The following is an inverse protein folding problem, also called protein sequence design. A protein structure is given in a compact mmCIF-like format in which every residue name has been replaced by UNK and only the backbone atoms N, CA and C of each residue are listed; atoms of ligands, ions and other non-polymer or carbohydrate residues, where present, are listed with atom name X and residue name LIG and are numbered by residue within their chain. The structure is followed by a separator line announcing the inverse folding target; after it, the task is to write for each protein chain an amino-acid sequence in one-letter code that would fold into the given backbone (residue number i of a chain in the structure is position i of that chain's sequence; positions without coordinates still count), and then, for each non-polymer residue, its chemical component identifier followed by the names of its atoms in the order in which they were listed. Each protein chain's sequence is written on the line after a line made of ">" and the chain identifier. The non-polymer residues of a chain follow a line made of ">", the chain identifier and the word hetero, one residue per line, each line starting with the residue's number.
data_IF_489976890625
#
_entry.id   IF_489976890625
#
_cell.length_a   1.000
_cell.length_b   1.000
_cell.length_c   1.000
_cell.angle_alpha   90.00
_cell.angle_beta   90.00
_cell.angle_gamma   90.00
#
_symmetry.space_group_name_H-M   'P 1'
#
loop_
_entity.id
_entity.type
_entity.pdbx_description
1 polymer ?
#
# COMPACT_ATOMS: atom_id res chain seq x y z
N UNK A 1 16.62 -8.98 -10.47
CA UNK A 1 15.45 -10.09 -11.56
C UNK A 1 14.27 -9.30 -11.92
N UNK A 2 13.24 -9.31 -10.74
CA UNK A 2 12.07 -8.85 -10.77
C UNK A 2 12.49 -7.44 -10.96
N UNK A 3 13.04 -6.91 -10.23
CA UNK A 3 13.38 -5.33 -10.30
C UNK A 3 13.39 -4.62 -11.67
N UNK A 4 14.24 -5.36 -11.99
CA UNK A 4 14.90 -4.66 -13.39
C UNK A 4 13.72 -5.25 -14.59
N UNK A 5 13.49 -6.58 -14.47
CA UNK A 5 11.52 -6.49 -15.19
C UNK A 5 10.90 -5.49 -15.19
N UNK A 6 10.36 -5.25 -13.93
CA UNK A 6 9.89 -3.90 -13.69
C UNK A 6 10.04 -2.60 -14.19
N UNK A 7 11.89 -2.11 -13.79
CA UNK A 7 11.74 -1.19 -14.82
C UNK A 7 11.93 -1.20 -16.37
N UNK A 8 12.05 -2.40 -16.95
CA UNK A 8 11.69 -2.50 -18.01
C UNK A 8 10.54 -2.21 -18.82
N UNK A 9 9.31 -3.11 -18.24
CA UNK A 9 8.02 -2.60 -18.26
C UNK A 9 7.70 -1.37 -17.90
N UNK A 10 8.22 -0.35 -17.40
CA UNK A 10 7.73 0.28 -17.20
C UNK A 10 8.65 1.70 -18.47
N UNK A 11 9.67 1.07 -18.51
CA UNK A 11 10.47 1.73 -19.64
C UNK A 11 9.31 1.66 -20.85
N UNK A 12 9.28 0.59 -21.26
CA UNK A 12 8.71 0.77 -22.18
C UNK A 12 7.35 1.17 -22.34
N UNK A 13 6.44 1.04 -21.51
CA UNK A 13 5.02 1.80 -21.15
C UNK A 13 5.36 3.21 -21.49
N UNK A 14 6.19 4.14 -20.79
CA UNK A 14 7.02 5.54 -20.56
C UNK A 14 7.24 6.04 -21.79
N UNK A 15 7.67 5.35 -22.55
CA UNK A 15 8.06 5.57 -24.28
C UNK A 15 7.03 5.24 -25.16
N UNK A 16 5.91 4.53 -24.61
CA UNK A 16 4.55 4.45 -25.65
C UNK A 16 4.05 5.51 -25.54
N UNK A 17 3.61 5.74 -23.92
CA UNK A 17 3.32 6.88 -23.40
C UNK A 17 3.79 8.50 -24.30
N UNK A 18 5.15 8.64 -23.88
CA UNK A 18 5.34 9.62 -24.70
C UNK A 18 5.39 10.02 -26.64
N UNK A 19 5.48 8.65 -27.00
CA UNK A 19 5.15 8.38 -28.87
C UNK A 19 3.82 9.05 -29.00
N UNK A 20 2.82 8.28 -28.45
CA UNK A 20 1.20 8.84 -28.35
C UNK A 20 1.19 10.44 -27.86
N UNK A 21 1.76 10.88 -26.88
CA UNK A 21 1.28 12.17 -26.80
C UNK A 21 2.20 13.19 -27.33
N UNK A 22 2.91 12.89 -28.38
CA UNK A 22 3.54 13.51 -29.19
C UNK A 22 4.96 14.66 -28.85
N UNK A 23 5.24 14.06 -28.05
CA UNK A 23 6.66 14.64 -26.97
C UNK A 23 8.12 14.29 -27.86
N UNK A 24 8.31 14.58 -28.64
CA UNK A 24 9.41 14.01 -29.35
C UNK A 24 10.77 14.19 -28.73
N UNK A 25 11.09 15.19 -27.55
CA UNK A 25 12.25 15.67 -27.09
C UNK A 25 12.59 15.02 -25.69
N UNK A 26 13.77 14.61 -25.62
CA UNK A 26 14.34 14.02 -24.41
C UNK A 26 13.16 12.57 -23.25
N UNK A 27 12.99 12.05 -24.52
CA UNK A 27 11.84 10.70 -23.90
C UNK A 27 13.51 9.70 -23.02
N UNK A 28 14.18 9.49 -23.61
CA UNK A 28 15.10 9.19 -22.58
C UNK A 28 16.02 9.50 -21.28
N UNK A 29 16.01 10.33 -20.81
CA UNK A 29 16.77 11.07 -19.89
C UNK A 29 15.32 11.45 -19.33
N UNK A 30 13.99 11.26 -19.14
CA UNK A 30 12.69 10.89 -18.95
C UNK A 30 12.50 9.96 -18.01
N UNK A 31 12.80 9.37 -19.04
CA UNK A 31 12.45 7.60 -18.50
C UNK A 31 13.47 7.40 -17.70
N UNK A 32 14.93 7.74 -17.55
CA UNK A 32 15.40 7.26 -16.69
C UNK A 32 14.89 7.88 -15.79
N UNK A 33 15.18 9.56 -16.02
CA UNK A 33 14.61 10.13 -14.59
C UNK A 33 13.55 9.59 -13.75
N UNK A 34 12.52 9.51 -14.50
CA UNK A 34 11.48 8.50 -13.88
C UNK A 34 11.30 7.18 -13.37
N UNK A 35 12.06 6.47 -13.97
CA UNK A 35 12.57 5.04 -13.29
C UNK A 35 13.57 4.90 -12.13
N UNK A 36 14.25 6.05 -12.06
CA UNK A 36 15.04 6.05 -10.52
C UNK A 36 14.05 6.92 -9.54
N UNK A 37 12.87 7.58 -9.82
CA UNK A 37 12.21 8.31 -8.74
C UNK A 37 11.53 7.30 -8.02
N UNK A 38 11.37 7.40 -6.72
CA UNK A 38 10.91 6.20 -5.61
C UNK A 38 9.67 6.37 -5.39
N UNK A 39 9.15 7.09 -5.95
CA UNK A 39 7.55 7.85 -6.20
C UNK A 39 7.17 6.87 -7.28
N UNK A 40 7.34 6.50 -8.57
CA UNK A 40 7.31 5.97 -9.75
C UNK A 40 7.39 4.24 -9.36
N UNK A 41 8.49 3.46 -8.87
CA UNK A 41 8.51 2.70 -8.62
C UNK A 41 7.07 2.01 -7.71
N UNK A 42 6.65 2.72 -6.72
CA UNK A 42 5.68 2.26 -5.59
C UNK A 42 4.53 2.73 -6.83
N UNK A 43 4.23 3.55 -7.46
CA UNK A 43 3.28 3.62 -8.36
C UNK A 43 3.13 2.17 -8.72
N UNK A 44 4.20 1.81 -9.76
CA UNK A 44 4.16 0.40 -10.14
C UNK A 44 3.30 -0.61 -9.41
N UNK A 45 4.15 -0.88 -8.60
CA UNK A 45 3.92 -1.97 -7.47
C UNK A 45 2.25 -1.20 -7.07
N UNK A 46 1.99 -0.20 -6.65
CA UNK A 46 0.00 -0.19 -6.82
C UNK A 46 -0.38 -0.86 -7.69
N UNK A 47 0.14 -0.66 -9.27
CA UNK A 47 -1.01 -0.86 -10.17
C UNK A 47 -0.37 -2.68 -10.48
N UNK A 48 0.82 -3.37 -10.22
CA UNK A 48 0.67 -5.15 -9.77
C UNK A 48 0.16 -5.31 -8.87
N UNK A 49 -0.33 -4.57 -7.49
CA UNK A 49 -1.16 -4.93 -6.43
C UNK A 49 -3.09 -4.95 -7.24
N UNK A 50 -3.13 -3.73 -7.78
CA UNK A 50 -4.50 -3.90 -8.60
C UNK A 50 -5.04 -4.94 -9.46
N UNK A 51 -3.69 -4.93 -10.15
CA UNK A 51 -4.05 -6.34 -11.07
C UNK A 51 -3.54 -8.12 -10.39
N UNK A 52 -3.17 -8.16 -9.80
CA UNK A 52 -3.48 -9.07 -8.82
C UNK A 52 -4.81 -9.11 -7.90
N UNK A 53 -5.57 -7.92 -7.46
CA UNK A 53 -6.66 -8.07 -6.84
C UNK A 53 -7.83 -8.28 -7.88
N UNK A 54 -7.98 -7.97 -9.09
CA UNK A 54 -8.76 -8.12 -9.76
C UNK A 54 -8.38 -8.89 -11.09
N UNK A 55 -7.53 -9.99 -10.37
CA UNK A 55 -7.32 -11.02 -11.39
C UNK A 55 -8.02 -12.40 -10.89
N UNK A 56 -8.79 -12.45 -9.48
CA UNK A 56 -9.10 -13.19 -9.06
C UNK A 56 -8.96 -14.79 -8.77
N UNK A 57 -7.48 -14.95 -9.11
CA UNK A 57 -6.85 -16.26 -8.93
C UNK A 57 -7.14 -17.17 -8.05
N UNK A 58 -7.33 -16.01 -6.51
CA UNK A 58 -7.31 -16.94 -5.11
C UNK A 58 -8.51 -16.15 -4.60
N UNK A 59 -8.93 -16.59 -3.22
CA UNK A 59 -9.93 -16.79 -2.44
C UNK A 59 -9.49 -15.36 -1.30
N UNK A 60 -8.48 -15.43 -0.81
CA UNK A 60 -7.46 -14.31 0.24
C UNK A 60 -6.42 -13.97 -0.51
N UNK A 61 -5.70 -12.44 -0.65
CA UNK A 61 -4.75 -12.17 -0.94
C UNK A 61 -4.28 -11.44 0.47
N UNK A 62 -2.97 -11.79 0.77
CA UNK A 62 -2.14 -10.98 2.31
C UNK A 62 -1.00 -10.18 1.59
N UNK A 63 -1.26 -9.10 1.72
CA UNK A 63 0.02 -8.05 1.36
C UNK A 63 0.67 -7.36 2.43
N UNK A 64 1.90 -7.93 2.22
CA UNK A 64 2.93 -7.39 3.34
C UNK A 64 3.28 -5.73 3.01
N UNK A 65 3.51 -4.88 3.61
CA UNK A 65 3.64 -3.58 3.35
C UNK A 65 5.00 -3.19 3.89
N UNK A 66 5.87 -2.47 2.97
CA UNK A 66 6.78 -1.74 3.62
C UNK A 66 6.48 -0.98 4.61
N UNK A 67 7.27 -0.57 5.47
CA UNK A 67 7.10 0.15 6.85
C UNK A 67 5.94 1.68 6.49
N UNK A 68 5.44 1.98 7.23
CA UNK A 68 4.25 3.02 7.68
C UNK A 68 4.08 4.19 6.75
N UNK A 69 5.11 5.06 6.48
CA UNK A 69 5.40 5.55 5.05
C UNK A 69 5.24 5.21 3.67
N UNK A 70 4.52 4.40 3.32
CA UNK A 70 4.89 3.57 2.09
C UNK A 70 3.46 3.52 1.87
N UNK A 71 2.68 3.14 2.97
CA UNK A 71 1.14 2.51 2.91
C UNK A 71 0.39 3.48 2.63
N UNK A 72 0.61 4.64 3.26
CA UNK A 72 -0.37 6.16 3.01
C UNK A 72 0.38 6.64 1.51
N UNK A 73 1.12 6.35 0.55
CA UNK A 73 1.40 6.78 -0.16
C UNK A 73 1.16 5.51 -1.45
N UNK A 74 0.62 4.56 -1.56
CA UNK A 74 -0.38 3.68 -1.67
C UNK A 74 -1.69 3.63 -1.75
N UNK A 75 -2.24 4.45 -0.90
CA UNK A 75 -3.74 4.67 -0.76
C UNK A 75 -3.87 6.07 -1.19
N UNK A 76 -2.86 6.79 -1.16
CA UNK A 76 -3.33 8.17 -1.02
C UNK A 76 -3.30 8.18 -2.75
N UNK A 77 -2.33 7.08 -4.08
CA UNK A 77 -2.07 7.53 -4.91
C UNK A 77 -3.62 6.80 -5.47
N UNK A 78 -4.53 6.04 -5.58
CA UNK A 78 -5.80 6.03 -5.65
C UNK A 78 -6.68 7.42 -5.99
N UNK A 79 -6.76 8.27 -5.20
CA UNK A 79 -7.67 9.51 -5.37
C UNK A 79 -6.70 10.51 -6.11
N UNK A 80 -5.49 10.40 -6.07
CA UNK A 80 -4.81 11.32 -7.24
C UNK A 80 -4.74 10.69 -8.17
N UNK A 81 -5.06 9.65 -8.67
CA UNK A 81 -4.58 8.58 -9.87
C UNK A 81 -5.83 9.00 -10.92
N UNK A 82 -6.94 9.41 -10.06
CA UNK A 82 -7.92 9.45 -10.44
C UNK A 82 -8.61 10.58 -10.87
N UNK A 83 -7.76 12.19 -10.28
CA UNK A 83 -7.77 13.58 -10.48
C UNK A 83 -6.71 13.40 -11.94
N UNK A 84 -6.44 13.00 -11.88
CA UNK A 84 -5.10 13.19 -12.87
C UNK A 84 -4.92 12.64 -13.69
N UNK A 85 -5.98 11.38 -14.00
CA UNK A 85 -6.13 10.97 -15.10
C UNK A 85 -7.87 11.44 -15.93
N UNK A 86 -8.47 11.94 -14.68
CA UNK A 86 -9.55 12.45 -15.50
C UNK A 86 -9.16 14.09 -16.01
N UNK A 87 -8.30 14.80 -15.82
CA UNK A 87 -7.49 15.75 -16.18
C UNK A 87 -6.75 15.80 -17.33
N UNK A 88 -6.30 14.52 -18.18
CA UNK A 88 -5.67 14.03 -19.22
C UNK A 88 -6.55 13.27 -19.90
N UNK A 89 -7.56 13.27 -19.58
CA UNK A 89 -9.01 12.13 -20.87
C UNK A 89 -8.82 13.74 -21.22
N UNK A 90 -9.69 15.00 -20.48
CA UNK A 90 -10.24 16.08 -21.04
C UNK A 90 -9.36 16.73 -21.89
N UNK A 91 -8.20 16.67 -21.26
CA UNK A 91 -7.14 17.22 -22.15
C UNK A 91 -6.85 16.55 -23.70
N UNK A 92 -6.87 15.49 -23.60
CA UNK A 92 -6.79 14.56 -25.08
C UNK A 92 -7.57 15.10 -25.50
N UNK A 93 -9.18 15.12 -25.15
CA UNK A 93 -10.38 15.16 -25.79
C UNK A 93 -10.04 16.64 -26.23
N UNK A 94 -9.90 17.64 -25.50
CA UNK A 94 -9.96 18.90 -26.32
C UNK A 94 -8.63 19.29 -27.37
N UNK A 95 -7.68 18.37 -26.64
CA UNK A 95 -6.95 18.42 -28.40
C UNK A 95 -7.25 17.41 -29.47
N UNK A 96 -8.36 16.98 -29.26
CA UNK A 96 -8.55 15.81 -30.75
C UNK A 96 -9.93 16.82 -31.25
N UNK A 97 -10.57 17.41 -30.22
CA UNK A 97 -11.54 18.07 -30.81
C UNK A 97 -10.83 19.36 -31.93
N UNK A 98 -9.83 19.87 -31.09
CA UNK A 98 -9.12 21.21 -32.03
C UNK A 98 -8.23 20.65 -33.18
N UNK A 99 -7.93 18.92 -33.08
CA UNK A 99 -7.62 18.51 -34.81
C UNK A 99 -8.55 18.01 -35.26
N UNK A 100 -9.43 17.75 -35.06
CA UNK A 100 -10.63 17.70 -35.42
C UNK A 100 -11.52 19.00 -36.64
N UNK A 101 -11.31 20.39 -35.81
CA UNK A 101 -11.54 21.56 -36.02
C UNK A 101 -10.66 22.09 -37.07
N UNK A 102 -9.77 21.54 -36.84
CA UNK A 102 -8.37 22.33 -37.89
C UNK A 102 -7.85 20.91 -39.25
N UNK A 103 -8.75 19.34 -38.84
CA UNK A 103 -8.58 18.69 -40.47
C UNK A 103 -9.25 18.80 -41.18
N UNK A 104 -8.80 18.89 -42.64
CA UNK A 104 -9.87 19.01 -43.65
C UNK A 104 -10.01 17.71 -43.76
N UNK A 105 -9.72 16.72 -43.06
CA UNK A 105 -9.97 15.01 -43.57
C UNK A 105 -10.98 14.69 -42.24
N UNK A 106 -12.12 14.20 -42.46
CA UNK A 106 -13.41 13.62 -41.68
C UNK A 106 -12.57 12.22 -40.85
N UNK A 107 -11.79 11.25 -41.32
CA UNK A 107 -11.06 10.72 -40.81
C UNK A 107 -10.61 10.25 -39.35
N UNK A 108 -11.54 9.97 -38.70
CA UNK A 108 -11.63 9.32 -37.08
C UNK A 108 -10.82 8.05 -36.92
N UNK A 109 -9.34 8.29 -36.72
CA UNK A 109 -8.31 7.54 -36.03
C UNK A 109 -8.67 7.01 -34.66
N UNK A 110 -8.50 6.04 -34.18
CA UNK A 110 -8.41 5.50 -33.17
C UNK A 110 -7.19 6.11 -32.24
N UNK A 111 -7.72 6.53 -30.96
CA UNK A 111 -6.68 7.35 -30.15
C UNK A 111 -6.26 6.25 -28.97
N UNK A 112 -5.01 5.39 -29.24
CA UNK A 112 -4.72 4.33 -28.46
C UNK A 112 -4.50 4.36 -27.00
N UNK A 113 -4.05 5.76 -27.16
CA UNK A 113 -3.77 6.56 -25.44
C UNK A 113 -5.04 6.85 -24.62
N UNK A 114 -6.06 7.58 -25.19
CA UNK A 114 -7.38 7.33 -24.56
C UNK A 114 -7.95 6.45 -24.33
N UNK A 115 -7.74 5.23 -24.99
CA UNK A 115 -7.99 3.86 -24.60
C UNK A 115 -7.62 3.68 -23.75
N UNK A 116 -6.43 3.79 -23.42
CA UNK A 116 -5.66 3.29 -22.20
C UNK A 116 -5.83 4.07 -21.13
N UNK A 117 -6.01 5.59 -21.07
CA UNK A 117 -6.71 6.18 -20.23
C UNK A 117 -7.67 6.02 -19.16
N UNK A 118 -8.61 5.86 -20.36
CA UNK A 118 -10.07 5.48 -19.75
C UNK A 118 -9.72 3.96 -19.10
N UNK A 119 -9.05 2.72 -19.68
CA UNK A 119 -9.36 1.68 -18.85
C UNK A 119 -8.29 1.60 -17.44
N UNK A 120 -7.49 2.56 -18.05
CA UNK A 120 -6.15 2.88 -16.33
C UNK A 120 -7.28 3.39 -15.55
N UNK A 121 -8.44 4.65 -15.51
CA UNK A 121 -9.26 4.99 -15.04
C UNK A 121 -9.90 3.94 -14.10
N UNK A 122 -10.98 3.18 -15.48
CA UNK A 122 -11.65 2.21 -14.62
C UNK A 122 -11.42 1.04 -13.64
N UNK A 123 -10.29 0.90 -13.99
CA UNK A 123 -9.26 -0.23 -13.22
C UNK A 123 -8.83 0.41 -11.91
N UNK A 124 -8.70 1.48 -11.81
CA UNK A 124 -8.33 2.31 -10.75
C UNK A 124 -9.76 2.23 -9.76
N UNK A 125 -10.67 2.64 -10.63
CA UNK A 125 -12.09 3.20 -10.05
C UNK A 125 -12.52 1.87 -9.18
N UNK A 126 -12.30 0.35 -10.11
CA UNK A 126 -12.55 -1.20 -9.07
C UNK A 126 -11.90 -1.45 -8.08
N UNK A 127 -10.44 -0.96 -8.18
CA UNK A 127 -9.82 -0.87 -7.46
C UNK A 127 -10.14 -0.51 -5.60
N UNK A 128 -10.64 1.01 -5.82
CA UNK A 128 -10.73 1.92 -4.88
C UNK A 128 -11.82 0.90 -4.11
N UNK A 129 -13.44 0.78 -5.06
CA UNK A 129 -14.37 0.27 -4.38
C UNK A 129 -13.87 -0.91 -3.65
N UNK A 130 -13.06 -1.88 -4.23
CA UNK A 130 -12.88 -3.02 -3.68
C UNK A 130 -11.98 -2.77 -2.04
N UNK A 131 -10.85 -1.91 -2.24
CA UNK A 131 -9.91 -1.37 -1.18
C UNK A 131 -10.79 -0.82 -0.03
N UNK A 132 -11.76 -0.14 -0.34
CA UNK A 132 -13.43 0.37 0.72
C UNK A 132 -14.25 -0.10 0.74
N UNK A 133 -14.32 -1.48 0.47
CA UNK A 133 -14.96 -2.53 0.99
C UNK A 133 -14.68 -3.49 2.37
N UNK A 134 -15.20 -3.00 3.40
CA UNK A 134 -15.02 -3.81 4.45
C UNK A 134 -15.76 -5.23 4.74
N UNK A 135 -16.45 -5.86 3.51
CA UNK A 135 -16.93 -7.17 2.98
C UNK A 135 -15.70 -7.63 2.52
N UNK A 136 -15.11 -7.14 1.94
CA UNK A 136 -13.74 -7.63 0.77
C UNK A 136 -12.41 -7.41 1.63
N UNK A 137 -12.36 -6.10 1.95
CA UNK A 137 -10.97 -5.63 2.29
C UNK A 137 -10.83 -4.97 3.66
N UNK A 138 -9.63 -5.76 4.50
CA UNK A 138 -9.29 -5.42 5.87
C UNK A 138 -7.49 -5.47 6.20
N UNK A 139 -7.94 -3.49 6.57
CA UNK A 139 -5.70 -3.69 6.85
C UNK A 139 -5.41 -3.45 8.40
N UNK A 140 -4.82 -4.25 8.86
CA UNK A 140 -4.25 -4.86 10.21
C UNK A 140 -2.96 -4.10 10.31
N UNK A 141 -2.56 -3.51 11.49
CA UNK A 141 -1.68 -2.81 12.47
C UNK A 141 -0.83 -3.37 13.09
N UNK A 142 0.49 -3.77 13.13
CA UNK A 142 1.50 -4.09 14.30
C UNK A 142 2.13 -3.58 14.54
N UNK A 143 2.00 -3.59 15.95
CA UNK A 143 2.88 -2.37 16.99
C UNK A 143 3.88 -3.18 17.95
N UNK A 144 4.48 -2.38 18.50
CA UNK A 144 5.01 -2.83 19.75
C UNK A 144 4.51 -1.59 20.98
N UNK A 145 4.65 -2.23 22.11
CA UNK A 145 4.23 -1.51 23.12
C UNK A 145 5.17 -0.75 23.78
N UNK A 146 5.36 0.06 22.64
CA UNK A 146 6.48 1.71 22.59
C UNK A 146 5.90 2.44 21.97
N UNK A 147 6.45 3.79 23.03
CA UNK A 147 5.69 5.73 22.67
C UNK A 147 5.41 5.53 21.19
N UNK A 148 7.04 5.27 20.26
CA UNK A 148 7.29 5.76 18.73
C UNK A 148 6.37 4.68 18.08
N UNK A 149 6.37 3.31 18.20
CA UNK A 149 5.56 2.96 17.35
C UNK A 149 3.71 3.05 17.50
N UNK A 150 2.88 3.27 18.74
CA UNK A 150 2.01 3.66 19.33
C UNK A 150 1.42 4.54 18.05
N UNK A 151 2.63 5.89 18.76
CA UNK A 151 2.09 7.07 18.03
C UNK A 151 1.99 7.22 16.35
N UNK A 152 3.01 6.40 15.33
CA UNK A 152 3.01 6.25 14.42
C UNK A 152 1.67 4.97 14.03
N UNK A 153 1.09 4.13 14.89
CA UNK A 153 0.43 3.75 13.95
C UNK A 153 -1.17 4.12 14.55
N UNK A 154 -1.36 4.88 15.57
CA UNK A 154 -2.30 6.02 15.54
C UNK A 154 -2.53 7.20 14.70
N UNK A 155 -1.40 7.34 14.21
CA UNK A 155 -1.78 8.57 12.96
C UNK A 155 -2.03 7.93 11.91
N UNK A 156 -1.85 6.79 11.51
CA UNK A 156 -2.16 6.00 10.09
C UNK A 156 -3.74 5.02 10.10
N UNK A 157 -3.82 4.93 11.27
CA UNK A 157 -5.08 4.44 11.26
C UNK A 157 -6.34 5.83 11.18
N UNK A 158 -5.85 6.97 11.33
CA UNK A 158 -6.50 8.64 10.84
C UNK A 158 -6.60 8.26 9.98
N UNK A 159 -5.63 8.28 9.37
CA UNK A 159 -5.74 8.24 7.34
C UNK A 159 -6.15 7.13 6.45
N UNK A 160 -6.17 5.86 7.88
CA UNK A 160 -6.98 5.01 6.42
C UNK A 160 -8.55 5.19 6.88
N UNK A 161 -8.60 5.35 7.84
CA UNK A 161 -10.21 6.39 8.00
C UNK A 161 -10.75 6.99 7.31
N UNK A 162 -9.75 8.57 7.12
CA UNK A 162 -9.62 9.79 6.02
C UNK A 162 -10.19 9.08 4.60
N UNK A 163 -9.26 8.07 3.94
CA UNK A 163 -9.48 7.25 2.91
C UNK A 163 -10.73 6.21 2.47
N UNK A 164 -11.08 5.85 3.87
CA UNK A 164 -12.45 4.88 3.66
C UNK A 164 -12.38 3.27 3.70
N UNK A 165 -10.63 3.28 4.15
CA UNK A 165 -9.79 1.93 3.86
C UNK A 165 -10.77 1.39 5.45
N UNK A 166 -11.09 -0.14 5.38
CA UNK A 166 -11.77 -0.71 6.40
C UNK A 166 -10.46 -1.18 7.55
N UNK A 167 -10.26 -0.35 8.68
CA UNK A 167 -9.69 -1.46 9.90
C UNK A 167 -9.93 -2.23 10.65
N UNK A 168 -9.21 -3.61 10.57
CA UNK A 168 -9.47 -4.80 11.23
C UNK A 168 -8.86 -4.76 12.26
N UNK A 169 -7.87 -4.11 12.81
CA UNK A 169 -7.46 -4.16 14.12
C UNK A 169 -6.12 -3.86 14.25
N UNK A 170 -5.52 -3.66 15.59
CA UNK A 170 -4.12 -4.08 16.15
C UNK A 170 -3.50 -5.10 16.49
N UNK A 171 -2.57 -5.71 16.35
CA UNK A 171 -1.70 -6.69 16.52
C UNK A 171 -0.51 -5.74 17.44
N UNK A 172 -0.54 -6.11 18.57
CA UNK A 172 0.51 -6.29 20.00
C UNK A 172 1.97 -7.00 19.45
N UNK A 173 2.71 -6.46 19.04
CA UNK A 173 4.21 -7.52 19.70
C UNK A 173 5.05 -8.08 20.21
N UNK A 174 5.99 -8.57 20.34
CA UNK A 174 6.93 -9.07 21.31
C UNK A 174 6.85 -8.27 22.81
N UNK A 175 5.98 -9.10 23.17
CA UNK A 175 5.06 -9.16 24.94
C UNK A 175 6.12 -9.60 25.29
N UNK A 176 7.35 -8.59 26.54
CA UNK A 176 7.65 -9.96 27.35
C UNK A 176 6.73 -10.81 28.29
N UNK A 177 6.86 -12.11 28.53
CA UNK A 177 6.13 -13.34 28.96
C UNK A 177 5.95 -12.85 30.21
N UNK A 178 5.23 -12.53 31.21
CA UNK A 178 5.19 -12.02 32.60
C UNK A 178 5.43 -13.32 33.41
N UNK A 179 5.24 -14.47 32.82
CA UNK A 179 4.91 -15.94 33.64
C UNK A 179 6.43 -16.08 33.99
N UNK A 180 7.74 -15.68 32.92
CA UNK A 180 8.83 -16.03 33.14
C UNK A 180 9.62 -14.81 33.89
N UNK A 181 9.33 -13.80 34.32
CA UNK A 181 9.76 -12.86 35.07
C UNK A 181 9.31 -12.63 36.28
N UNK A 182 10.29 -12.67 37.43
CA UNK A 182 10.19 -12.87 39.08
C UNK A 182 11.00 -11.61 39.32
N UNK A 183 10.82 -11.69 40.91
CA UNK A 183 11.73 -10.94 41.66
C UNK A 183 13.19 -11.00 41.45
N UNK A 184 13.85 -11.95 41.30
CA UNK A 184 15.29 -12.40 41.03
C UNK A 184 15.49 -12.04 39.75
N UNK A 185 14.77 -11.82 38.38
CA UNK A 185 15.51 -11.58 37.42
C UNK A 185 15.66 -10.08 36.78
N UNK A 186 16.53 -10.23 36.05
CA UNK A 186 17.23 -8.53 36.06
C UNK A 186 16.57 -7.58 35.93
N UNK A 187 17.36 -6.24 36.47
CA UNK A 187 16.44 -5.02 37.01
C UNK A 187 16.01 -4.50 35.55
N UNK A 188 16.84 -4.57 34.50
CA UNK A 188 16.66 -4.52 33.26
C UNK A 188 15.48 -4.86 32.44
N UNK A 189 15.24 -6.23 32.95
CA UNK A 189 14.22 -6.68 32.42
C UNK A 189 12.82 -7.01 33.54
N UNK A 190 12.75 -6.18 34.30
CA UNK A 190 11.75 -5.86 35.38
C UNK A 190 11.25 -4.56 34.83
N UNK A 191 12.14 -3.60 34.45
CA UNK A 191 11.45 -2.27 34.07
C UNK A 191 11.62 -1.93 32.33
N UNK A 192 11.58 -3.69 31.61
CA UNK A 192 11.06 -3.67 30.32
C UNK A 192 9.86 -3.68 31.05
N UNK A 193 9.48 -5.08 31.96
CA UNK A 193 7.67 -5.29 31.77
C UNK A 193 7.18 -4.10 32.14
N UNK A 194 7.36 -3.55 33.56
CA UNK A 194 6.81 -2.20 33.59
C UNK A 194 6.74 -1.27 32.72
N UNK A 195 7.56 -1.24 31.70
CA UNK A 195 7.77 0.12 30.63
C UNK A 195 6.27 -0.53 29.45
N UNK A 196 6.48 -1.84 29.57
CA UNK A 196 5.25 -2.42 28.20
C UNK A 196 3.97 -2.34 28.86
N UNK A 197 4.34 -2.38 29.93
CA UNK A 197 2.60 -2.28 30.61
C UNK A 197 1.90 -1.40 30.79
N UNK A 198 2.78 -0.10 30.77
CA UNK A 198 2.49 1.52 30.77
C UNK A 198 1.82 1.14 29.48
N UNK A 199 2.50 1.01 28.55
CA UNK A 199 2.06 1.42 26.89
C UNK A 199 1.58 0.75 26.49
N UNK A 200 0.96 -0.77 27.55
CA UNK A 200 -0.35 -1.32 27.44
C UNK A 200 -1.21 -0.70 27.33
N UNK A 201 -1.60 -0.14 28.51
CA UNK A 201 -2.79 1.00 28.96
C UNK A 201 -3.15 1.57 27.98
N UNK A 202 -2.00 2.36 27.34
CA UNK A 202 -2.17 3.08 26.42
C UNK A 202 -2.96 3.04 24.98
N UNK A 203 -2.17 1.74 24.65
CA UNK A 203 -2.51 0.87 23.44
C UNK A 203 -4.11 0.82 23.59
N UNK A 204 -4.81 0.10 24.88
CA UNK A 204 -5.82 -0.38 25.53
C UNK A 204 -6.61 0.82 25.34
N UNK A 205 -6.80 2.06 25.96
CA UNK A 205 -7.24 3.41 25.26
C UNK A 205 -7.07 3.88 24.06
N UNK A 206 -6.34 3.86 23.47
CA UNK A 206 -6.19 4.39 22.12
C UNK A 206 -6.63 3.37 21.45
N UNK A 207 -6.96 2.26 21.16
CA UNK A 207 -7.38 0.97 20.22
C UNK A 207 -8.37 0.02 20.84
N UNK A 208 -9.60 0.56 21.49
CA UNK A 208 -10.31 0.05 22.03
C UNK A 208 -11.26 -0.99 21.10
N UNK A 209 -11.66 -1.99 21.53
CA UNK A 209 -12.44 -2.86 20.50
C UNK A 209 -11.31 -3.09 18.99
N UNK A 210 -10.35 -2.68 18.76
CA UNK A 210 -9.66 -3.16 17.89
C UNK A 210 -8.18 -4.17 17.88
N UNK A 211 -7.88 -4.23 19.57
CA UNK A 211 -6.84 -5.06 19.78
C UNK A 211 -6.85 -6.28 19.43
N UNK A 212 -6.34 -7.16 18.25
CA UNK A 212 -7.02 -8.70 18.08
C UNK A 212 -6.07 -9.37 18.37
N UNK A 213 -4.90 -8.97 18.58
CA UNK A 213 -3.75 -10.32 19.32
C UNK A 213 -2.78 -9.69 19.97
N UNK A 214 -2.13 -10.29 20.62
CA UNK A 214 -1.01 -10.22 21.61
C UNK A 214 0.15 -10.96 21.54
N UNK A 215 1.14 -10.65 20.58
CA UNK A 215 2.27 -12.06 20.43
C UNK A 215 3.54 -11.77 21.50
N UNK A 216 3.60 -13.37 22.06
CA UNK A 216 4.91 -12.80 22.71
C UNK A 216 6.40 -12.64 22.59
N UNK A 217 7.57 -11.94 22.82
CA UNK A 217 8.51 -12.32 22.87
C UNK A 217 9.12 -13.57 22.64
N UNK A 218 10.08 -14.21 21.69
CA UNK A 218 10.49 -15.44 21.71
C UNK A 218 11.69 -15.50 21.66
N UNK A 219 12.29 -16.51 22.59
CA UNK A 219 13.60 -16.30 22.77
C UNK A 219 14.45 -16.66 21.80
N UNK A 220 14.35 -17.24 20.33
CA UNK A 220 14.96 -16.66 19.34
C UNK A 220 13.95 -16.56 18.33
N UNK A 221 14.81 -15.80 17.37
CA UNK A 221 14.35 -15.48 16.21
C UNK A 221 13.21 -16.35 15.35
N UNK A 222 12.14 -15.95 15.27
CA UNK A 222 11.04 -16.94 14.52
C UNK A 222 11.40 -17.58 13.29
N UNK A 223 12.00 -18.34 12.84
CA UNK A 223 12.78 -19.30 11.67
C UNK A 223 12.26 -20.35 11.81
N UNK A 224 11.93 -20.82 10.09
CA UNK A 224 11.28 -22.17 9.39
C UNK A 224 9.38 -22.31 10.13
N UNK A 225 8.95 -23.20 9.20
CA UNK A 225 7.56 -23.58 9.31
C UNK A 225 7.06 -23.65 10.90
N UNK A 226 8.10 -24.60 12.08
CA UNK A 226 7.74 -24.88 12.92
C UNK A 226 7.61 -23.32 14.05
N UNK A 227 8.20 -22.37 14.24
CA UNK A 227 8.39 -21.49 14.94
C UNK A 227 7.26 -20.55 14.43
N UNK A 228 7.05 -20.46 13.34
CA UNK A 228 5.66 -20.10 12.58
C UNK A 228 4.53 -20.45 13.06
N UNK A 229 4.40 -21.79 13.36
CA UNK A 229 3.04 -22.69 13.27
C UNK A 229 2.82 -21.81 14.84
N UNK A 230 3.40 -22.16 15.90
CA UNK A 230 3.82 -21.70 17.22
C UNK A 230 3.30 -20.35 17.62
N UNK A 231 3.71 -19.64 16.59
CA UNK A 231 3.52 -17.99 16.57
C UNK A 231 2.06 -18.05 16.03
N UNK A 232 1.42 -18.54 15.22
CA UNK A 232 0.21 -18.85 14.71
C UNK A 232 -0.33 -18.69 15.61
N UNK A 233 -0.18 -20.34 16.28
CA UNK A 233 -1.32 -20.85 17.31
C UNK A 233 -1.28 -19.13 18.77
N UNK A 234 -0.43 -18.77 18.73
CA UNK A 234 -0.80 -17.49 19.80
C UNK A 234 -1.39 -16.48 19.27
N UNK A 235 -1.76 -16.30 17.89
CA UNK A 235 -2.43 -15.51 16.83
C UNK A 235 -3.87 -15.18 17.17
N UNK A 236 -4.57 -16.75 16.97
CA UNK A 236 -5.87 -16.87 16.99
C UNK A 236 -5.94 -17.73 18.25
N UNK A 237 -5.62 -16.70 19.50
CA UNK A 237 -6.05 -17.33 21.15
C UNK A 237 -7.37 -16.38 21.01
#
# INVERSE_FOLDING_TARGET
>A
DTIERSKQEIREKIQWFLKFADISTKAEEFVESATMNPAFEESAMFENMVDLMLGGEYDVYVFDTAPTANARRLLGMSQVYSLWVNKMLKSRDEARSLRELLSFTKKKEKDPLMEYLVAFRDRMGKARVMLTDPAQTSFFFVTLPEALPIAVITRFIGWFHDFGIPVGGVIVNMLIDKSQVNDQSPEFVRNRVAMQDRYMIEIWQKFEGMVRARLPLYETEVRGVPSLSRMADNLFV
#
